data_IF_561028780721
#
_entry.id   IF_561028780721
#
_cell.length_a   1.000
_cell.length_b   1.000
_cell.length_c   1.000
_cell.angle_alpha   90.00
_cell.angle_beta   90.00
_cell.angle_gamma   90.00
#
_symmetry.space_group_name_H-M   'P 1'
#
loop_
_entity.id
_entity.type
_entity.pdbx_description
1 polymer ?
#
# COMPACT_ATOMS: atom_id res chain seq x y z
N UNK A 1 8.77 -25.09 -7.69
CA UNK A 1 9.75 -24.43 -8.66
C UNK A 1 9.82 -22.80 -8.11
N UNK A 2 11.15 -22.28 -8.31
CA UNK A 2 10.62 -21.09 -7.89
C UNK A 2 10.24 -20.01 -9.08
N UNK A 3 9.33 -19.24 -9.14
CA UNK A 3 8.96 -18.50 -10.57
C UNK A 3 9.17 -16.80 -9.66
N UNK A 4 9.94 -16.25 -10.80
CA UNK A 4 9.88 -14.70 -10.94
C UNK A 4 9.95 -13.72 -11.67
N UNK A 5 9.34 -12.14 -11.56
CA UNK A 5 9.17 -11.87 -12.71
C UNK A 5 8.93 -10.15 -11.38
N UNK A 6 9.35 -9.57 -12.42
CA UNK A 6 9.17 -8.10 -12.26
C UNK A 6 7.43 -7.33 -12.27
N UNK A 7 7.02 -6.69 -11.66
CA UNK A 7 5.90 -5.64 -11.88
C UNK A 7 6.23 -4.24 -11.67
N UNK A 8 6.55 -3.51 -13.08
CA UNK A 8 7.26 -2.46 -13.67
C UNK A 8 6.86 -1.86 -14.83
N UNK A 9 7.20 -1.74 -15.20
CA UNK A 9 7.12 -0.59 -16.88
C UNK A 9 6.71 0.57 -16.52
N UNK A 10 6.82 1.61 -15.56
CA UNK A 10 6.23 2.84 -15.03
C UNK A 10 6.51 3.75 -16.29
N UNK A 11 7.35 3.52 -16.80
CA UNK A 11 7.10 4.39 -18.79
C UNK A 11 5.76 4.00 -19.39
N UNK A 12 5.12 3.90 -18.83
CA UNK A 12 3.48 3.64 -19.82
C UNK A 12 2.74 3.73 -18.28
N UNK A 13 2.91 4.28 -17.08
CA UNK A 13 2.08 4.49 -15.86
C UNK A 13 0.72 5.20 -16.42
N UNK A 14 0.74 6.06 -17.06
CA UNK A 14 0.11 7.59 -17.53
C UNK A 14 -1.02 6.50 -18.54
N UNK A 15 -0.59 5.86 -19.14
CA UNK A 15 -1.28 4.71 -20.43
C UNK A 15 -1.90 3.59 -19.99
N UNK A 16 -3.37 3.72 -20.69
CA UNK A 16 -3.75 2.88 -20.50
C UNK A 16 -3.56 1.19 -20.83
N UNK A 17 -2.61 1.45 -21.62
CA UNK A 17 -1.84 0.12 -22.04
C UNK A 17 -1.26 -0.70 -21.29
N UNK A 18 -0.88 -0.05 -20.10
CA UNK A 18 0.56 -0.18 -19.28
C UNK A 18 -0.39 -1.25 -17.85
N UNK A 19 0.62 -1.78 -17.02
CA UNK A 19 0.02 -2.59 -16.49
C UNK A 19 -0.31 -2.12 -14.61
N UNK A 20 0.07 -0.84 -15.06
CA UNK A 20 -0.95 -0.32 -14.09
C UNK A 20 -2.15 0.55 -14.22
N UNK A 21 -3.12 1.07 -13.35
CA UNK A 21 -4.33 2.08 -13.47
C UNK A 21 -4.25 3.10 -12.31
N UNK A 22 -5.02 4.08 -12.50
CA UNK A 22 -5.42 4.73 -11.21
C UNK A 22 -6.41 4.15 -10.21
N UNK A 23 -6.05 4.08 -9.23
CA UNK A 23 -6.47 3.29 -7.97
C UNK A 23 -7.68 4.03 -7.79
N UNK A 24 -8.50 3.68 -6.79
CA UNK A 24 -9.99 4.13 -6.27
C UNK A 24 -10.92 2.59 -6.22
N UNK A 25 -12.14 3.58 -5.96
CA UNK A 25 -13.20 2.63 -5.72
C UNK A 25 -14.88 2.75 -6.16
N UNK A 26 -15.80 1.70 -6.64
CA UNK A 26 -17.24 2.19 -7.08
C UNK A 26 -17.67 2.49 -6.06
N UNK A 27 -18.50 3.92 -6.17
CA UNK A 27 -19.47 4.08 -5.29
C UNK A 27 -20.85 3.86 -5.38
N UNK A 28 -22.04 3.57 -4.19
CA UNK A 28 -23.12 3.27 -4.10
C UNK A 28 -23.89 3.83 -5.14
N UNK A 29 -23.48 5.03 -5.30
CA UNK A 29 -24.40 5.86 -6.50
C UNK A 29 -24.00 5.85 -7.87
N UNK A 30 -23.57 4.92 -8.66
CA UNK A 30 -22.68 4.62 -9.79
C UNK A 30 -21.30 6.03 -9.93
N UNK A 31 -21.09 6.50 -9.57
CA UNK A 31 -19.70 7.12 -9.87
C UNK A 31 -18.52 6.24 -9.65
N UNK A 32 -17.11 6.58 -9.85
CA UNK A 32 -15.89 6.12 -9.35
C UNK A 32 -15.19 7.14 -8.66
N UNK A 33 -14.97 6.82 -7.47
CA UNK A 33 -13.98 7.79 -6.48
C UNK A 33 -12.42 7.49 -7.74
N UNK A 34 -11.53 8.35 -7.40
CA UNK A 34 -10.25 8.01 -7.73
C UNK A 34 -9.21 8.48 -7.19
N UNK A 35 -8.38 8.05 -6.61
CA UNK A 35 -7.12 8.38 -5.98
C UNK A 35 -6.36 9.32 -6.90
N UNK A 36 -6.34 10.45 -7.08
CA UNK A 36 -5.55 11.08 -8.11
C UNK A 36 -5.28 12.35 -7.26
N UNK A 37 -4.53 13.11 -6.59
CA UNK A 37 -3.94 14.15 -6.77
C UNK A 37 -4.36 14.87 -8.09
N UNK A 38 -4.96 16.09 -8.32
CA UNK A 38 -4.64 17.27 -9.51
C UNK A 38 -3.59 17.37 -10.25
N UNK A 39 -2.83 17.93 -8.70
CA UNK A 39 -1.50 19.04 -9.21
C UNK A 39 -0.33 17.74 -8.83
N UNK A 40 -0.30 16.17 -8.85
CA UNK A 40 0.37 15.45 -8.70
C UNK A 40 1.59 16.07 -9.89
N UNK A 41 2.60 15.57 -9.48
CA UNK A 41 3.73 15.73 -10.72
C UNK A 41 4.74 14.27 -10.79
N UNK A 42 3.88 13.72 -11.79
CA UNK A 42 4.65 12.16 -11.99
C UNK A 42 5.99 12.33 -13.29
N UNK A 43 7.12 11.57 -12.22
CA UNK A 43 8.09 11.40 -13.61
C UNK A 43 8.70 10.12 -12.97
N UNK A 44 9.06 9.57 -14.50
CA UNK A 44 9.79 7.93 -14.19
C UNK A 44 11.09 8.45 -15.76
N UNK A 45 11.93 7.92 -14.37
CA UNK A 45 13.28 8.05 -14.84
C UNK A 45 14.46 6.83 -14.30
N UNK A 46 15.18 6.20 -15.04
CA UNK A 46 15.51 5.27 -14.23
C UNK A 46 15.05 3.41 -14.28
N UNK A 47 13.91 3.71 -14.66
CA UNK A 47 12.47 2.59 -14.48
C UNK A 47 12.27 2.93 -12.96
N UNK A 48 12.42 4.31 -12.43
CA UNK A 48 11.95 4.29 -10.87
C UNK A 48 10.70 5.81 -11.56
N UNK A 49 9.62 4.93 -10.54
CA UNK A 49 8.62 6.14 -10.00
C UNK A 49 8.84 6.95 -9.75
N UNK A 50 8.40 8.30 -9.97
CA UNK A 50 8.71 9.75 -8.71
C UNK A 50 7.40 10.07 -8.72
N UNK A 51 6.71 10.68 -7.58
CA UNK A 51 5.53 11.43 -7.64
C UNK A 51 6.03 12.22 -6.55
N UNK A 52 5.42 13.37 -6.90
CA UNK A 52 5.28 14.53 -6.18
C UNK A 52 3.97 15.26 -6.29
N UNK A 53 3.15 14.91 -4.59
CA UNK A 53 1.77 15.57 -4.61
C UNK A 53 1.36 16.44 -3.35
N UNK A 54 1.08 17.73 -3.99
CA UNK A 54 0.51 18.46 -3.13
C UNK A 54 -0.79 17.83 -2.52
N UNK A 55 -1.01 17.66 -1.38
CA UNK A 55 -2.61 16.91 -1.01
C UNK A 55 -3.76 18.06 -0.85
N UNK A 56 -4.55 17.14 -1.69
CA UNK A 56 -6.33 18.04 -1.82
C UNK A 56 -7.17 17.33 -1.90
N UNK A 57 -6.68 15.76 -2.06
CA UNK A 57 -7.85 14.73 -2.15
C UNK A 57 -8.42 14.61 -1.01
N UNK A 58 -9.74 14.88 -0.45
CA UNK A 58 -10.65 14.11 1.06
C UNK A 58 -12.00 13.75 0.98
N UNK A 59 -11.94 12.83 1.66
CA UNK A 59 -13.80 12.46 1.66
C UNK A 59 -14.36 12.32 2.82
N UNK A 60 -15.36 13.11 2.97
CA UNK A 60 -15.41 13.46 4.52
C UNK A 60 -16.24 12.39 5.19
N UNK A 61 -16.82 11.33 4.10
CA UNK A 61 -17.78 10.07 5.13
C UNK A 61 -17.30 8.44 5.05
N UNK A 62 -16.22 9.13 4.57
CA UNK A 62 -15.99 7.31 4.67
C UNK A 62 -14.04 7.27 4.67
N UNK A 63 -14.03 6.70 5.38
CA UNK A 63 -12.76 6.72 5.69
C UNK A 63 -11.53 6.21 4.96
N UNK A 64 -11.31 4.52 4.13
CA UNK A 64 -11.08 4.23 3.31
C UNK A 64 -10.59 5.31 1.77
N UNK A 65 -12.11 6.13 1.65
CA UNK A 65 -12.09 7.07 0.72
C UNK A 65 -11.36 8.52 0.72
N UNK A 66 -11.07 7.94 1.92
CA UNK A 66 -9.78 9.64 2.24
C UNK A 66 -8.84 9.67 2.24
N UNK A 67 -8.36 8.39 2.98
CA UNK A 67 -6.74 8.07 3.45
C UNK A 67 -5.99 7.89 2.02
N UNK A 68 -6.30 7.43 0.92
CA UNK A 68 -5.52 7.38 -0.15
C UNK A 68 -5.79 8.85 -0.96
N UNK A 69 -4.43 9.46 -1.44
CA UNK A 69 -4.37 10.92 -2.32
C UNK A 69 -4.62 10.60 -3.85
N UNK A 70 -3.08 9.78 -3.56
CA UNK A 70 -2.77 9.81 -5.25
C UNK A 70 -2.48 8.12 -4.99
N UNK A 71 -2.77 7.11 -5.98
CA UNK A 71 -2.79 6.04 -5.98
C UNK A 71 -2.60 5.04 -7.10
N UNK A 72 -1.67 4.06 -7.46
CA UNK A 72 -1.64 3.25 -8.76
C UNK A 72 -2.05 1.90 -7.83
N UNK A 73 -2.77 1.01 -9.05
CA UNK A 73 -2.85 -0.15 -8.76
C UNK A 73 -2.25 -1.17 -9.87
N UNK A 74 -1.93 -2.58 -9.47
CA UNK A 74 -1.67 -3.38 -10.96
C UNK A 74 -3.52 -3.60 -11.39
N UNK A 75 -3.33 -3.41 -12.36
CA UNK A 75 -4.25 -4.06 -13.59
C UNK A 75 -4.80 -5.54 -13.31
N UNK A 76 -4.05 -6.24 -13.33
CA UNK A 76 -4.13 -7.73 -12.87
C UNK A 76 -3.33 -7.88 -11.52
N UNK A 77 -4.39 -8.54 -11.06
CA UNK A 77 -3.71 -9.48 -9.69
C UNK A 77 -2.49 -10.32 -9.72
N UNK A 78 -2.07 -10.87 -8.64
CA UNK A 78 -0.65 -11.64 -8.58
C UNK A 78 -1.33 -12.54 -7.88
N UNK A 79 -1.78 -14.04 -7.98
CA UNK A 79 -1.93 -14.98 -7.36
C UNK A 79 -1.21 -15.34 -6.53
N UNK A 80 -1.78 -15.94 -5.58
CA UNK A 80 -1.03 -16.83 -4.47
C UNK A 80 -0.52 -18.24 -4.44
N UNK A 81 0.22 -18.97 -4.51
CA UNK A 81 0.33 -20.19 -5.03
C UNK A 81 -0.93 -21.04 -3.73
N UNK A 82 -1.37 -22.15 -3.99
CA UNK A 82 -2.03 -22.96 -3.20
C UNK A 82 -1.32 -23.49 -1.78
N UNK A 83 -0.12 -24.20 -2.27
CA UNK A 83 0.80 -24.89 -1.36
C UNK A 83 2.32 -23.87 -1.55
N UNK A 84 2.83 -23.24 -0.84
CA UNK A 84 3.63 -22.45 -0.69
C UNK A 84 3.67 -20.99 -0.78
N UNK A 85 4.83 -20.16 -0.52
CA UNK A 85 5.11 -19.08 -0.15
C UNK A 85 4.63 -17.61 -1.53
N UNK A 86 4.53 -16.22 -1.40
CA UNK A 86 5.06 -15.51 -2.46
C UNK A 86 5.50 -14.20 -1.65
N UNK A 87 6.39 -13.51 -2.12
CA UNK A 87 7.48 -12.66 -1.56
C UNK A 87 7.54 -11.10 -2.81
N UNK A 88 6.80 -10.08 -1.70
CA UNK A 88 6.85 -8.82 -2.68
C UNK A 88 8.02 -8.11 -2.57
N UNK A 89 9.08 -7.84 -3.02
CA UNK A 89 10.59 -7.09 -2.66
C UNK A 89 10.32 -5.71 -3.29
N UNK A 90 10.65 -4.33 -2.64
CA UNK A 90 10.61 -3.25 -3.54
C UNK A 90 11.39 -2.12 -2.70
N UNK A 91 11.86 -1.25 -3.18
CA UNK A 91 12.77 -0.23 -2.44
C UNK A 91 11.48 1.15 -2.44
N UNK A 92 11.72 1.95 -1.33
CA UNK A 92 10.92 3.02 -1.21
C UNK A 92 11.79 3.87 -0.91
N UNK A 93 11.70 5.09 -1.16
CA UNK A 93 11.71 6.24 -0.90
C UNK A 93 10.98 7.59 -0.72
N UNK A 94 10.62 7.87 1.02
CA UNK A 94 9.62 8.94 1.19
C UNK A 94 10.36 10.49 1.08
N UNK A 95 9.80 11.66 1.00
CA UNK A 95 10.14 12.82 1.70
C UNK A 95 8.88 13.14 2.20
N UNK A 96 8.10 14.31 2.73
CA UNK A 96 7.51 14.98 3.55
C UNK A 96 7.82 16.44 3.18
N UNK A 97 6.58 17.25 2.99
CA UNK A 97 7.10 18.76 3.49
C UNK A 97 5.56 19.32 4.09
N UNK A 98 6.24 20.51 5.16
CA UNK A 98 4.68 20.86 5.95
C UNK A 98 3.55 19.96 6.06
N UNK A 99 4.22 18.17 6.85
CA UNK A 99 3.58 17.32 7.82
C UNK A 99 4.19 17.88 9.05
N UNK A 100 2.96 17.34 9.90
CA UNK A 100 3.34 17.49 11.25
C UNK A 100 4.78 16.06 12.16
N UNK A 101 5.71 16.40 12.61
CA UNK A 101 6.86 16.40 12.53
C UNK A 101 6.50 15.03 13.73
N UNK A 102 7.22 13.84 13.37
CA UNK A 102 7.08 12.59 14.31
C UNK A 102 5.25 12.01 14.01
N UNK A 103 4.37 12.52 12.96
CA UNK A 103 3.12 12.11 12.96
C UNK A 103 3.45 11.45 11.23
N UNK A 104 3.54 9.98 11.35
CA UNK A 104 3.56 8.79 10.25
C UNK A 104 2.55 9.44 9.20
N UNK A 105 1.32 9.34 9.99
CA UNK A 105 0.18 9.46 9.69
C UNK A 105 -1.08 10.73 8.33
N UNK A 106 0.33 11.60 8.87
CA UNK A 106 -0.13 13.44 8.48
C UNK A 106 0.42 13.11 6.78
N UNK A 107 1.13 12.27 6.35
CA UNK A 107 1.59 12.21 5.12
C UNK A 107 2.18 10.83 4.72
N UNK A 108 2.06 10.05 4.36
CA UNK A 108 3.01 8.87 3.86
C UNK A 108 2.95 8.21 2.47
N UNK A 109 3.97 7.64 2.13
CA UNK A 109 4.26 6.51 0.93
C UNK A 109 4.13 5.01 1.15
N UNK A 110 3.44 4.82 0.52
CA UNK A 110 3.25 3.74 0.79
C UNK A 110 3.38 2.61 -0.35
N UNK A 111 3.56 0.51 -0.22
CA UNK A 111 3.32 -0.21 -1.10
C UNK A 111 2.13 -0.73 -0.65
N UNK A 112 1.09 -1.38 -1.17
CA UNK A 112 0.20 -1.65 -0.18
C UNK A 112 -0.04 -3.12 -0.88
N UNK A 113 -0.64 -4.39 -0.63
CA UNK A 113 -0.91 -5.68 -1.14
C UNK A 113 -2.34 -5.68 -0.83
N UNK A 114 -3.38 -5.39 -1.73
CA UNK A 114 -4.53 -5.71 -1.47
C UNK A 114 -5.08 -6.86 -1.94
N UNK A 115 -6.26 -7.68 -0.54
CA UNK A 115 -6.44 -8.70 -1.39
C UNK A 115 -8.04 -8.37 -1.29
N UNK A 116 -8.63 -7.80 -2.16
CA UNK A 116 -9.76 -7.43 -2.39
C UNK A 116 -11.20 -8.65 -2.77
N UNK A 117 -10.74 -10.22 -2.46
CA UNK A 117 -11.26 -11.65 -2.18
C UNK A 117 -11.78 -11.33 -0.81
N UNK A 118 -11.00 -11.15 -0.33
CA UNK A 118 -10.77 -11.42 1.34
C UNK A 118 -10.91 -10.02 2.65
N UNK A 119 -10.93 -8.70 2.04
CA UNK A 119 -10.66 -7.80 2.58
C UNK A 119 -9.52 -7.98 3.35
N UNK A 120 -8.25 -8.73 2.79
CA UNK A 120 -7.17 -8.27 3.89
C UNK A 120 -5.82 -7.08 3.18
N UNK A 121 -5.18 -6.38 3.54
CA UNK A 121 -4.16 -5.59 3.16
C UNK A 121 -3.20 -6.15 4.01
N UNK A 122 -1.97 -6.16 3.49
CA UNK A 122 -0.40 -6.31 4.11
C UNK A 122 0.50 -4.68 3.51
N UNK A 123 0.88 -4.19 4.37
CA UNK A 123 1.14 -3.12 3.68
C UNK A 123 2.14 -2.27 4.22
N UNK A 124 3.21 -1.23 3.87
CA UNK A 124 4.53 -0.63 4.49
C UNK A 124 3.78 0.79 4.20
N UNK A 125 3.94 1.51 5.19
CA UNK A 125 4.00 3.26 5.33
C UNK A 125 5.38 3.69 5.32
N UNK A 126 5.79 4.65 5.20
CA UNK A 126 6.83 5.29 4.85
C UNK A 126 6.91 6.50 4.91
N UNK A 127 7.87 7.50 5.77
CA UNK A 127 7.80 8.73 5.85
C UNK A 127 9.73 8.84 5.50
N UNK A 128 10.46 10.20 5.99
CA UNK A 128 11.59 9.92 5.96
C UNK A 128 12.29 10.05 6.92
N UNK A 129 11.91 9.50 8.00
CA UNK A 129 12.08 9.32 9.02
C UNK A 129 11.95 7.64 10.19
N UNK A 130 10.84 7.28 9.86
CA UNK A 130 9.96 5.86 9.87
C UNK A 130 9.46 5.17 8.68
N UNK A 131 9.27 4.36 9.46
CA UNK A 131 7.93 3.11 8.68
C UNK A 131 6.80 2.66 9.82
N UNK A 132 6.03 2.05 9.39
CA UNK A 132 5.24 1.30 10.00
C UNK A 132 5.07 0.03 9.02
N UNK A 133 4.51 -1.37 9.36
CA UNK A 133 4.31 -2.36 8.81
C UNK A 133 2.83 -2.45 9.05
N UNK A 134 1.95 -2.80 8.41
CA UNK A 134 0.75 -2.59 8.48
C UNK A 134 -0.07 -3.91 7.99
N UNK A 135 -1.16 -4.83 8.93
CA UNK A 135 -1.47 -6.26 8.64
C UNK A 135 -3.28 -5.58 8.81
N UNK A 136 -4.45 -6.14 8.29
CA UNK A 136 -5.45 -5.14 8.36
C UNK A 136 -6.46 -6.62 7.40
N UNK A 137 -7.64 -6.46 7.90
CA UNK A 137 -8.68 -7.16 6.81
C UNK A 137 -10.01 -5.78 7.67
N UNK A 138 -10.02 -4.98 6.74
CA UNK A 138 -10.69 -4.00 6.24
C UNK A 138 -11.58 -3.97 4.82
N UNK A 139 -13.15 -2.99 5.37
CA UNK A 139 -14.26 -3.61 4.82
C UNK A 139 -14.22 -2.58 3.45
N UNK A 140 -13.43 -3.05 2.63
CA UNK A 140 -13.41 -2.47 1.25
C UNK A 140 -14.38 -2.05 0.57
N UNK A 141 -14.97 -0.98 -0.46
CA UNK A 141 -16.16 -1.01 -0.69
C UNK A 141 -16.36 -2.24 -1.60
N UNK A 142 -17.42 -3.04 -1.57
CA UNK A 142 -17.99 -4.01 -2.65
C UNK A 142 -17.22 -5.25 -2.25
N UNK A 143 -16.15 -5.51 -1.30
CA UNK A 143 -15.43 -6.47 -0.85
C UNK A 143 -16.73 -7.26 0.42
N UNK A 144 -16.82 -8.62 0.02
CA UNK A 144 -17.46 -9.60 1.21
C UNK A 144 -16.64 -9.79 1.81
N UNK A 145 -16.32 -9.75 2.95
CA UNK A 145 -15.00 -10.27 3.73
C UNK A 145 -15.71 -11.77 4.45
N UNK A 146 -15.08 -12.94 4.28
CA UNK A 146 -15.31 -14.45 4.76
C UNK A 146 -15.48 -14.17 6.46
N UNK A 147 -16.55 -14.97 7.03
CA UNK A 147 -16.70 -15.08 8.27
C UNK A 147 -15.89 -15.95 8.82
N UNK A 148 -14.83 -15.90 9.89
CA UNK A 148 -14.29 -16.60 10.72
C UNK A 148 -14.96 -16.30 12.21
N UNK A 149 -13.59 -17.43 13.04
CA UNK A 149 -14.17 -17.56 14.43
C UNK A 149 -13.40 -15.94 15.45
N UNK A 150 -12.81 -15.12 14.92
CA UNK A 150 -12.40 -14.42 15.04
C UNK A 150 -12.63 -12.63 14.73
N UNK A 151 -11.71 -12.01 15.23
CA UNK A 151 -12.08 -10.38 14.86
C UNK A 151 -12.08 -9.72 13.57
N UNK A 152 -13.26 -9.95 12.89
CA UNK A 152 -13.45 -9.76 11.12
C UNK A 152 -12.56 -8.65 10.78
N UNK A 153 -12.66 -7.36 10.98
CA UNK A 153 -11.92 -6.14 10.49
C UNK A 153 -11.17 -5.87 11.78
N UNK A 154 -10.00 -5.67 10.97
CA UNK A 154 -8.46 -4.81 11.68
C UNK A 154 -7.83 -4.59 11.16
N UNK A 155 -7.16 -3.68 11.62
CA UNK A 155 -6.15 -2.61 11.28
C UNK A 155 -5.03 -2.49 11.99
N UNK A 156 -3.69 -3.15 11.95
CA UNK A 156 -2.91 -3.39 13.08
C UNK A 156 -1.64 -2.42 12.58
N UNK A 157 -0.90 -1.46 12.91
CA UNK A 157 -0.05 -0.66 12.50
C UNK A 157 1.23 -1.02 13.54
N UNK A 158 2.39 -1.31 13.14
CA UNK A 158 3.34 -1.27 13.91
C UNK A 158 4.69 -0.65 13.50
N UNK A 159 4.68 0.81 14.11
CA UNK A 159 5.65 2.17 13.78
C UNK A 159 7.07 1.34 14.19
N UNK A 160 8.21 1.49 13.63
CA UNK A 160 9.10 0.86 14.27
C UNK A 160 10.14 1.85 13.28
N UNK A 161 11.78 1.94 13.34
CA UNK A 161 13.06 2.43 12.59
C UNK A 161 14.41 1.62 12.09
N UNK A 162 13.81 0.30 12.85
CA UNK A 162 14.71 -0.81 13.08
C UNK A 162 15.07 -0.86 11.51
N UNK A 163 16.38 -1.18 11.33
CA UNK A 163 17.06 -1.59 9.84
C UNK A 163 17.17 -0.32 8.96
N UNK A 164 15.72 0.58 9.30
CA UNK A 164 16.00 2.15 8.32
C UNK A 164 16.74 2.90 8.27
N UNK A 165 16.88 3.44 7.23
CA UNK A 165 18.06 4.79 6.97
C UNK A 165 17.23 5.34 6.54
N UNK A 166 17.20 6.96 6.78
CA UNK A 166 16.70 8.15 7.19
C UNK A 166 17.02 8.45 6.08
N UNK A 167 15.73 9.12 4.91
CA UNK A 167 15.86 10.03 3.62
C UNK A 167 16.55 9.05 2.58
N UNK A 168 17.02 7.40 2.63
CA UNK A 168 17.74 6.60 1.52
C UNK A 168 16.34 5.91 1.10
N UNK A 169 16.53 5.30 -0.01
CA UNK A 169 16.08 3.97 -0.41
C UNK A 169 16.23 2.41 0.60
N UNK A 170 15.13 2.51 0.92
CA UNK A 170 15.12 1.15 2.35
C UNK A 170 14.88 0.27 1.04
N UNK A 171 14.73 -1.16 1.40
CA UNK A 171 14.49 -2.49 0.57
C UNK A 171 13.23 -2.70 1.60
N UNK A 172 12.22 -2.98 0.93
CA UNK A 172 10.73 -3.69 1.87
C UNK A 172 10.61 -5.21 0.88
N UNK A 173 10.11 -5.86 1.83
CA UNK A 173 9.57 -6.87 1.55
C UNK A 173 8.40 -8.00 2.47
N UNK A 174 7.24 -8.09 1.81
CA UNK A 174 6.29 -8.97 2.34
C UNK A 174 6.18 -10.23 1.91
N UNK A 175 6.55 -11.27 2.58
CA UNK A 175 6.40 -12.46 2.54
C UNK A 175 4.96 -12.84 2.85
N UNK A 176 4.32 -13.76 2.41
CA UNK A 176 3.23 -14.45 2.53
C UNK A 176 3.22 -16.32 2.40
N UNK A 177 3.17 -16.74 3.65
CA UNK A 177 3.53 -18.21 3.02
C UNK A 177 1.64 -18.78 3.14
N UNK A 178 0.92 -19.15 2.43
CA UNK A 178 -0.43 -19.43 1.88
C UNK A 178 -0.41 -21.12 3.09
N UNK A 179 0.76 -22.05 3.15
CA UNK A 179 0.22 -22.91 3.90
C UNK A 179 0.56 -22.95 5.48
N UNK A 180 1.24 -22.02 5.75
CA UNK A 180 1.75 -21.84 7.41
C UNK A 180 0.66 -20.69 7.89
N UNK A 181 0.29 -19.80 7.08
CA UNK A 181 -0.64 -19.15 7.98
C UNK A 181 0.20 -17.80 8.41
N UNK A 182 1.27 -17.57 7.41
CA UNK A 182 2.26 -16.67 7.92
C UNK A 182 2.33 -15.92 7.13
N UNK A 183 2.48 -14.42 8.01
CA UNK A 183 3.33 -13.28 6.58
C UNK A 183 4.56 -12.64 7.80
N UNK A 184 5.39 -12.40 7.02
CA UNK A 184 6.77 -11.53 7.24
C UNK A 184 6.96 -10.55 6.58
N UNK A 185 7.53 -9.68 7.11
CA UNK A 185 7.94 -8.22 6.81
C UNK A 185 9.63 -7.88 7.40
N UNK A 186 10.03 -7.40 6.03
CA UNK A 186 11.69 -7.48 6.49
C UNK A 186 11.62 -5.54 5.50
N UNK A 187 13.01 -4.79 6.17
CA UNK A 187 13.71 -4.10 6.03
C UNK A 187 15.12 -4.05 5.92
N UNK A 188 15.97 -3.88 4.92
CA UNK A 188 16.90 -4.10 4.67
C UNK A 188 17.50 -5.30 4.86
N UNK A 189 17.30 -6.62 4.47
CA UNK A 189 17.06 -8.18 4.79
C UNK A 189 16.53 -8.23 6.34
N UNK A 190 15.90 -7.43 6.76
CA UNK A 190 16.39 -8.10 8.40
C UNK A 190 14.89 -7.77 8.69
N UNK A 191 14.10 -9.09 9.71
CA UNK A 191 13.10 -8.87 9.92
C UNK A 191 12.41 -8.16 11.25
N UNK A 192 11.16 -7.70 10.93
CA UNK A 192 11.14 -6.56 11.63
C UNK A 192 9.36 -6.68 12.21
N UNK A 193 8.68 -7.60 11.17
CA UNK A 193 7.79 -8.66 11.80
C UNK A 193 7.03 -9.69 11.22
N UNK A 194 6.49 -10.80 12.35
CA UNK A 194 5.95 -12.04 11.79
C UNK A 194 4.50 -11.88 12.43
N UNK A 195 3.36 -11.94 11.40
CA UNK A 195 2.21 -12.78 12.05
C UNK A 195 2.15 -14.34 11.44
N UNK A 196 1.74 -15.13 12.53
CA UNK A 196 1.33 -16.82 12.42
C UNK A 196 -0.58 -16.43 12.82
N UNK A 197 -0.54 -17.41 12.29
CA UNK A 197 -2.19 -17.82 12.52
C UNK A 197 -3.14 -16.88 11.61
N UNK A 198 -2.91 -16.34 10.49
CA UNK A 198 -3.60 -15.69 9.30
C UNK A 198 -4.91 -16.05 9.35
N UNK A 199 -5.86 -15.40 9.77
CA UNK A 199 -7.04 -16.24 9.91
C UNK A 199 -8.16 -15.99 8.92
N UNK A 200 -7.25 -15.65 7.42
CA UNK A 200 -8.04 -16.12 6.33
C UNK A 200 -6.95 -16.36 5.86
N UNK A 201 -7.24 -17.21 4.74
CA UNK A 201 -6.78 -18.03 3.23
C UNK A 201 -6.51 -16.54 2.03
N UNK A 202 -5.48 -15.80 2.17
CA UNK A 202 -5.25 -15.16 1.12
C UNK A 202 -4.59 -14.81 -0.37
N UNK A 203 -5.55 -14.88 -1.26
CA UNK A 203 -5.74 -15.50 -2.21
C UNK A 203 -4.72 -15.10 -3.67
N UNK A 204 -5.20 -13.61 -3.97
CA UNK A 204 -4.28 -12.63 -4.83
C UNK A 204 -4.29 -11.63 -3.84
N UNK A 205 -3.08 -10.57 -4.51
CA UNK A 205 -3.19 -9.33 -4.48
C UNK A 205 -3.00 -8.52 -5.41
N UNK A 206 -3.71 -7.13 -5.48
CA UNK A 206 -4.03 -6.09 -5.97
C UNK A 206 -2.56 -5.36 -5.75
N UNK A 207 -1.20 -5.01 -6.14
CA UNK A 207 -0.21 -4.36 -5.54
C UNK A 207 -0.58 -2.54 -5.54
N UNK A 208 -0.72 -2.08 -4.66
CA UNK A 208 -1.13 -0.87 -4.40
C UNK A 208 0.58 0.24 -4.40
N UNK A 209 0.32 1.25 -5.41
CA UNK A 209 1.55 2.37 -4.92
C UNK A 209 1.03 3.41 -4.53
N UNK A 210 0.88 4.52 -3.15
CA UNK A 210 0.55 5.09 -2.83
C UNK A 210 0.90 6.40 -1.98
N UNK A 211 0.74 7.29 -2.39
CA UNK A 211 0.82 8.77 -1.82
C UNK A 211 -0.93 8.87 -0.40
N UNK A 212 -0.92 8.92 0.76
CA UNK A 212 -1.78 8.68 1.41
C UNK A 212 -1.93 9.55 2.74
N UNK A 213 -2.92 9.74 3.65
CA UNK A 213 -2.70 9.92 5.21
C UNK A 213 -3.45 9.00 6.22
N UNK A 214 -3.55 8.90 6.76
CA UNK A 214 -4.15 8.14 7.76
C UNK A 214 -5.20 8.75 9.08
N UNK A 215 -5.55 10.28 8.59
CA UNK A 215 -6.27 10.71 10.17
C UNK A 215 -7.80 10.10 10.02
N UNK A 216 -8.08 10.19 11.05
CA UNK A 216 -9.58 9.84 11.26
C UNK A 216 -10.50 11.08 11.24
N UNK A 217 -11.74 10.40 10.48
CA UNK A 217 -12.34 11.59 9.85
C UNK A 217 -13.24 11.90 11.24
N UNK A 218 -13.27 13.35 11.47
CA UNK A 218 -14.17 14.38 12.31
C UNK A 218 -15.66 14.12 12.33
N UNK A 219 -16.27 14.33 13.45
CA UNK A 219 -18.17 14.40 12.86
C UNK A 219 -17.89 15.64 11.76
N UNK A 220 -16.94 16.22 11.73
CA UNK A 220 -17.45 17.54 10.73
C UNK A 220 -16.94 17.09 9.90
N UNK A 221 -15.82 15.81 8.91
CA UNK A 221 -15.80 15.51 7.72
C UNK A 221 -14.01 15.52 8.01
N UNK A 222 -13.17 15.43 6.58
CA UNK A 222 -11.90 14.94 6.74
C UNK A 222 -11.03 16.08 7.53
N UNK A 223 -10.33 15.53 7.89
CA UNK A 223 -8.98 16.51 8.71
C UNK A 223 -7.59 16.21 7.79
N UNK A 224 -7.88 15.24 7.41
CA UNK A 224 -6.47 14.60 6.66
C UNK A 224 -5.44 15.83 5.93
N UNK A 225 -5.99 17.02 4.84
CA UNK A 225 -5.38 17.61 4.46
C UNK A 225 -5.10 19.14 4.85
N UNK A 226 -4.08 19.56 5.27
CA UNK A 226 -4.07 20.98 5.89
C UNK A 226 -2.92 21.51 5.11
N UNK A 227 -2.16 21.13 3.65
CA UNK A 227 -1.43 21.88 3.05
C UNK A 227 0.04 21.68 2.99
N UNK A 228 -0.03 20.04 3.06
CA UNK A 228 1.04 19.28 2.78
C UNK A 228 1.80 18.89 1.39
N UNK A 229 2.55 18.19 1.38
CA UNK A 229 3.19 17.85 0.09
C UNK A 229 3.86 16.44 0.66
N UNK A 230 3.72 15.20 -0.02
CA UNK A 230 4.32 14.08 0.06
C UNK A 230 4.76 13.48 -1.34
N UNK A 231 6.00 13.36 -1.17
CA UNK A 231 7.13 12.70 -2.24
C UNK A 231 7.20 11.25 -2.47
N UNK A 232 6.77 10.56 -2.99
CA UNK A 232 7.11 8.79 -3.06
C UNK A 232 7.92 8.32 -4.62
N UNK A 233 9.00 7.75 -4.07
CA UNK A 233 9.73 7.21 -5.48
C UNK A 233 9.76 5.67 -4.84
N UNK A 234 9.51 4.61 -6.17
CA UNK A 234 9.20 3.56 -6.53
C UNK A 234 10.36 2.64 -7.34
N UNK A 235 11.03 1.33 -6.82
CA UNK A 235 11.15 0.99 -7.49
C UNK A 235 10.17 -0.24 -7.97
N UNK A 236 10.58 -0.65 -9.18
CA UNK A 236 9.81 -1.80 -9.33
C UNK A 236 9.40 -3.22 -8.50
N UNK A 237 8.48 -4.05 -8.30
CA UNK A 237 8.42 -4.86 -7.69
C UNK A 237 8.50 -6.11 -7.86
N UNK A 238 9.41 -6.71 -7.16
CA UNK A 238 10.08 -8.13 -7.45
C UNK A 238 9.14 -9.26 -6.61
N UNK A 239 8.38 -9.97 -7.81
CA UNK A 239 7.61 -10.55 -7.24
C UNK A 239 8.45 -12.39 -7.00
N UNK A 240 8.53 -12.96 -6.25
CA UNK A 240 9.33 -14.32 -6.25
C UNK A 240 8.09 -15.54 -5.87
N UNK A 241 7.68 -16.75 -6.28
CA UNK A 241 7.10 -17.21 -5.54
C UNK A 241 7.56 -18.31 -5.67
N UNK A 242 7.31 -19.59 -4.63
CA UNK A 242 8.35 -20.72 -4.30
C UNK A 242 6.84 -21.75 -4.14
N UNK A 243 6.28 -22.47 -4.84
CA UNK A 243 5.71 -23.59 -4.39
C UNK A 243 6.65 -24.99 -3.91
#
# INVERSE_FOLDING_TARGET
MAQKFQLGAFDTILSEDGPWQIGGFPLRDGSFWTYREPEAVVIVRNGMLYVRAPLSRSHDNVQILDNAKHMYYSKEPVEVPENGEISFEFQIRARTQDTVPGDLYDGYVSLNLLDFTTGAALDFFVTDDQYASVYGVLPFPNVEVPDTDQTKYFCIFKEDTKSFEERAFNTYRITYNRAADEVVYSVNDVEVRREADVPLKLNQFTVGLGIMTEKDLTPEGSVSVHGQTVTGEWSPVTVTINE
#
